data_IF_451439957657
#
_entry.id   IF_451439957657
#
_cell.length_a   1.000
_cell.length_b   1.000
_cell.length_c   1.000
_cell.angle_alpha   90.00
_cell.angle_beta   90.00
_cell.angle_gamma   90.00
#
_symmetry.space_group_name_H-M   'P 1'
#
loop_
_entity.id
_entity.type
_entity.pdbx_description
1 polymer ?
#
# COMPACT_ATOMS: atom_id res chain seq x y z
N UNK A 1 -49.59 23.53 99.35
CA UNK A 1 -48.74 25.17 98.22
C UNK A 1 -48.01 23.73 97.85
N UNK A 2 -48.20 23.35 96.50
CA UNK A 2 -46.98 22.89 95.65
C UNK A 2 -45.91 23.38 95.45
N UNK A 3 -44.84 22.69 95.58
CA UNK A 3 -43.52 22.92 95.44
C UNK A 3 -43.60 23.32 93.83
N UNK A 4 -44.14 22.66 92.64
CA UNK A 4 -44.23 22.85 91.41
C UNK A 4 -44.58 24.30 91.04
N UNK A 5 -45.70 25.00 91.40
CA UNK A 5 -46.57 26.13 91.24
C UNK A 5 -45.72 27.28 91.41
N UNK A 6 -44.59 26.86 92.80
CA UNK A 6 -43.83 28.41 93.06
C UNK A 6 -42.87 28.56 92.13
N UNK A 7 -42.21 27.34 91.60
CA UNK A 7 -40.67 27.11 90.83
C UNK A 7 -40.89 26.64 89.51
N UNK A 8 -42.51 27.18 88.67
CA UNK A 8 -42.34 26.40 87.36
C UNK A 8 -41.31 26.84 86.37
N UNK A 9 -40.85 28.24 86.59
CA UNK A 9 -39.91 28.43 85.27
C UNK A 9 -38.57 27.16 85.53
N UNK A 10 -38.57 27.30 86.06
CA UNK A 10 -37.51 25.79 86.50
C UNK A 10 -37.87 24.71 86.45
N UNK A 11 -38.72 24.26 86.69
CA UNK A 11 -39.07 23.29 86.02
C UNK A 11 -39.19 23.10 84.87
N UNK A 12 -39.64 23.83 83.97
CA UNK A 12 -39.84 24.14 82.53
C UNK A 12 -38.46 24.35 82.34
N UNK A 13 -37.80 25.08 82.35
CA UNK A 13 -36.18 24.93 81.61
C UNK A 13 -35.48 24.22 82.36
N UNK A 14 -35.94 23.15 83.29
CA UNK A 14 -35.16 21.71 83.09
C UNK A 14 -35.81 21.43 82.48
N UNK A 15 -36.99 21.12 81.99
CA UNK A 15 -37.67 20.48 81.23
C UNK A 15 -37.35 20.20 79.52
N UNK A 16 -37.04 21.72 79.33
CA UNK A 16 -36.59 22.24 78.06
C UNK A 16 -34.66 21.36 77.36
N UNK A 17 -34.08 21.62 78.75
CA UNK A 17 -32.56 20.75 78.46
C UNK A 17 -32.59 19.83 77.99
N UNK A 18 -33.75 19.01 79.01
CA UNK A 18 -33.46 17.56 78.53
C UNK A 18 -34.08 17.51 77.73
N UNK A 19 -35.20 17.73 77.06
CA UNK A 19 -35.62 17.66 75.67
C UNK A 19 -34.89 18.30 74.71
N UNK A 20 -33.80 19.41 75.05
CA UNK A 20 -32.62 19.78 73.77
C UNK A 20 -31.43 18.55 73.87
N UNK A 21 -31.06 17.92 75.10
CA UNK A 21 -30.45 17.05 75.01
C UNK A 21 -30.75 15.92 74.47
N UNK A 22 -32.11 15.45 74.31
CA UNK A 22 -32.60 13.93 73.71
C UNK A 22 -32.53 14.17 72.39
N UNK A 23 -33.08 15.90 71.71
CA UNK A 23 -32.59 15.76 69.93
C UNK A 23 -31.37 15.84 69.45
N UNK A 24 -30.65 16.60 70.31
CA UNK A 24 -28.88 16.56 70.19
C UNK A 24 -28.24 14.87 70.19
N UNK A 25 -28.73 14.38 71.23
CA UNK A 25 -28.98 12.60 70.99
C UNK A 25 -29.33 11.87 69.76
N UNK A 26 -30.26 12.59 69.44
CA UNK A 26 -31.05 11.99 68.45
C UNK A 26 -30.11 12.19 66.82
N UNK A 27 -29.86 13.42 66.61
CA UNK A 27 -29.42 14.01 65.61
C UNK A 27 -27.48 13.19 65.55
N UNK A 28 -26.85 12.67 66.75
CA UNK A 28 -25.58 12.30 66.18
C UNK A 28 -25.87 11.07 66.01
N UNK A 29 -27.34 10.03 66.39
CA UNK A 29 -26.68 8.82 66.37
C UNK A 29 -27.63 8.42 64.75
N UNK A 30 -27.92 9.55 64.31
CA UNK A 30 -28.48 9.41 62.65
C UNK A 30 -27.54 9.80 61.90
N UNK A 31 -26.61 10.65 62.43
CA UNK A 31 -25.40 11.50 61.38
C UNK A 31 -24.20 10.10 61.22
N UNK A 32 -24.06 9.24 62.03
CA UNK A 32 -23.12 8.72 61.84
C UNK A 32 -23.73 7.02 60.64
N UNK A 33 -25.27 7.04 60.36
CA UNK A 33 -25.76 5.67 59.90
C UNK A 33 -26.07 6.99 58.30
N UNK A 34 -25.61 8.03 57.82
CA UNK A 34 -26.23 8.46 56.75
C UNK A 34 -25.65 7.62 55.26
N UNK A 35 -24.03 7.05 55.50
CA UNK A 35 -24.06 6.13 54.35
C UNK A 35 -24.90 4.76 54.30
N UNK A 36 -24.81 4.29 55.42
CA UNK A 36 -25.85 3.09 54.90
C UNK A 36 -27.17 3.16 54.63
N UNK A 37 -27.86 4.46 55.54
CA UNK A 37 -29.17 4.81 54.87
C UNK A 37 -29.15 5.25 53.12
N UNK A 38 -28.14 5.43 53.07
CA UNK A 38 -28.01 5.99 51.49
C UNK A 38 -27.01 5.42 50.35
N UNK A 39 -27.09 4.01 51.26
CA UNK A 39 -26.29 3.46 49.88
C UNK A 39 -26.98 3.01 48.64
N UNK A 40 -26.34 3.80 47.73
CA UNK A 40 -26.59 3.65 46.33
C UNK A 40 -25.69 2.72 45.84
N UNK A 41 -26.17 1.75 45.20
CA UNK A 41 -25.80 0.52 44.42
C UNK A 41 -25.75 0.79 42.74
N UNK A 42 -24.59 1.96 42.80
CA UNK A 42 -24.38 2.33 41.07
C UNK A 42 -23.95 1.30 40.55
N UNK A 43 -23.88 -0.32 40.77
CA UNK A 43 -23.60 -1.25 39.76
C UNK A 43 -25.41 -1.40 39.42
N UNK A 44 -25.75 -1.76 38.45
CA UNK A 44 -27.39 -2.22 37.82
C UNK A 44 -26.52 -3.53 37.51
N UNK A 45 -27.46 -4.58 37.45
CA UNK A 45 -27.46 -5.78 37.27
C UNK A 45 -26.93 -6.39 36.17
N UNK A 46 -25.91 -6.29 35.23
CA UNK A 46 -25.00 -6.55 34.33
C UNK A 46 -24.08 -6.77 34.52
N UNK A 47 -22.94 -7.73 33.84
CA UNK A 47 -21.58 -8.03 33.77
C UNK A 47 -21.00 -6.32 34.00
N UNK A 48 -20.02 -6.30 35.16
CA UNK A 48 -19.04 -5.35 34.49
C UNK A 48 -18.01 -5.11 33.98
N UNK A 49 -18.38 -5.82 32.52
CA UNK A 49 -17.50 -5.48 31.38
C UNK A 49 -17.45 -4.26 30.35
N UNK A 50 -17.08 -3.39 30.59
CA UNK A 50 -17.24 -2.00 29.53
C UNK A 50 -16.69 -2.41 28.14
N UNK A 51 -16.39 -3.76 27.63
CA UNK A 51 -16.11 -3.86 26.33
C UNK A 51 -17.44 -4.14 25.21
N UNK A 52 -17.24 -3.35 24.71
CA UNK A 52 -18.22 -3.11 23.38
C UNK A 52 -18.12 -4.57 22.55
N UNK A 53 -19.53 -4.84 22.56
CA UNK A 53 -19.80 -5.97 22.15
C UNK A 53 -19.19 -6.31 20.69
N UNK A 54 -18.54 -7.85 21.11
CA UNK A 54 -17.70 -7.83 19.57
C UNK A 54 -16.49 -7.31 19.64
N UNK A 55 -16.01 -6.86 20.35
CA UNK A 55 -14.83 -5.93 20.21
C UNK A 55 -13.38 -6.66 20.12
N UNK A 56 -13.63 -8.26 20.36
CA UNK A 56 -12.66 -9.18 19.50
C UNK A 56 -12.51 -9.58 18.58
N UNK A 57 -13.59 -9.34 18.04
CA UNK A 57 -13.72 -9.19 16.05
C UNK A 57 -12.52 -8.72 15.48
N UNK A 58 -12.22 -6.88 16.30
CA UNK A 58 -11.62 -6.23 15.53
C UNK A 58 -10.31 -6.78 15.72
N UNK A 59 -9.46 -6.76 17.06
CA UNK A 59 -8.25 -7.80 16.45
C UNK A 59 -8.21 -8.87 15.39
N UNK A 60 -8.96 -9.56 15.31
CA UNK A 60 -9.14 -10.37 14.03
C UNK A 60 -9.25 -9.89 13.01
N UNK A 61 -9.98 -9.00 12.97
CA UNK A 61 -10.31 -8.36 11.61
C UNK A 61 -9.04 -7.82 11.15
N UNK A 62 -8.27 -6.70 11.83
CA UNK A 62 -7.23 -6.54 11.75
C UNK A 62 -5.84 -7.20 11.49
N UNK A 63 -6.12 -8.33 12.30
CA UNK A 63 -5.11 -9.50 11.81
C UNK A 63 -5.10 -9.75 10.17
N UNK A 64 -6.13 -10.25 10.10
CA UNK A 64 -6.90 -10.58 8.77
C UNK A 64 -6.30 -9.73 7.38
N UNK A 65 -6.00 -8.64 7.93
CA UNK A 65 -5.69 -7.88 6.68
C UNK A 65 -3.82 -7.24 6.61
N UNK A 66 -3.03 -8.01 7.84
CA UNK A 66 -1.63 -8.36 7.62
C UNK A 66 -1.64 -9.46 7.49
N UNK A 67 -2.49 -10.58 6.60
CA UNK A 67 -2.01 -11.55 5.92
C UNK A 67 -1.42 -11.04 4.54
N UNK A 68 -0.08 -11.23 4.38
CA UNK A 68 0.94 -11.21 3.19
C UNK A 68 0.08 -12.56 2.09
N UNK A 69 -1.00 -12.36 1.48
CA UNK A 69 -1.00 -12.79 0.48
C UNK A 69 -0.41 -12.47 -0.93
N UNK A 70 0.61 -14.14 -0.86
CA UNK A 70 1.44 -13.11 -2.52
C UNK A 70 0.31 -13.83 -3.93
N UNK A 71 0.14 -12.99 -3.94
CA UNK A 71 -0.40 -12.69 -5.33
C UNK A 71 0.29 -13.48 -6.39
N UNK A 72 0.05 -15.20 -6.96
CA UNK A 72 0.66 -15.49 -8.04
C UNK A 72 -0.39 -15.71 -8.94
N UNK A 73 0.86 -15.03 -10.35
CA UNK A 73 -0.16 -15.35 -11.13
C UNK A 73 -0.53 -17.03 -11.69
N UNK A 74 -1.78 -16.79 -12.20
CA UNK A 74 -2.54 -18.12 -12.40
C UNK A 74 -1.97 -18.96 -13.86
N UNK A 75 -1.43 -20.07 -13.63
CA UNK A 75 -0.80 -20.65 -15.18
C UNK A 75 -2.43 -21.56 -15.55
N UNK A 76 -3.02 -21.07 -16.68
CA UNK A 76 -3.97 -21.79 -17.42
C UNK A 76 -3.61 -22.26 -18.74
N UNK A 77 -3.30 -23.65 -18.88
CA UNK A 77 -2.93 -24.66 -19.70
C UNK A 77 -1.86 -24.21 -19.78
N UNK A 78 -1.16 -23.56 -20.73
CA UNK A 78 0.23 -23.48 -20.55
C UNK A 78 1.12 -22.03 -20.49
N UNK A 79 0.14 -21.02 -20.67
CA UNK A 79 0.24 -19.67 -20.15
C UNK A 79 0.12 -19.24 -18.97
N UNK A 80 0.88 -18.42 -18.79
CA UNK A 80 0.83 -17.39 -17.28
C UNK A 80 0.07 -16.33 -17.32
N UNK A 81 -1.39 -16.47 -16.90
CA UNK A 81 -2.11 -15.29 -16.79
C UNK A 81 -1.98 -14.79 -15.51
N UNK A 82 -2.16 -12.58 -15.86
CA UNK A 82 -1.95 -11.82 -14.68
C UNK A 82 -3.53 -12.29 -14.34
N UNK A 83 -3.60 -11.58 -12.89
CA UNK A 83 -5.16 -11.60 -12.22
C UNK A 83 -6.18 -10.19 -12.55
N UNK A 84 -5.01 -9.36 -13.02
CA UNK A 84 -5.30 -7.85 -12.64
C UNK A 84 -5.53 -7.10 -14.16
N UNK A 85 -4.52 -7.61 -15.25
CA UNK A 85 -4.25 -7.29 -16.52
C UNK A 85 -4.83 -8.39 -17.49
N UNK A 86 -6.03 -8.21 -18.16
CA UNK A 86 -6.33 -9.10 -19.40
C UNK A 86 -5.03 -9.60 -20.59
N UNK A 87 -5.55 -9.92 -20.72
CA UNK A 87 -4.32 -10.80 -21.92
C UNK A 87 -4.46 -9.84 -23.24
N UNK A 88 -3.40 -9.80 -23.70
CA UNK A 88 -3.02 -8.62 -24.86
C UNK A 88 -3.30 -9.81 -26.04
N UNK A 89 -4.29 -8.71 -26.82
CA UNK A 89 -5.07 -9.59 -27.94
C UNK A 89 -4.38 -8.57 -29.20
N UNK A 90 -4.07 -8.84 -30.51
CA UNK A 90 -4.00 -7.99 -31.47
C UNK A 90 -4.90 -8.18 -32.94
N UNK A 91 -4.57 -7.33 -33.55
CA UNK A 91 -5.62 -7.45 -34.75
C UNK A 91 -4.43 -7.00 -36.07
N UNK A 92 -4.64 -8.24 -36.76
CA UNK A 92 -3.98 -7.68 -37.84
C UNK A 92 -4.31 -6.54 -39.01
N UNK A 93 -3.94 -5.87 -39.35
CA UNK A 93 -4.42 -4.70 -40.37
C UNK A 93 -5.61 -5.22 -41.59
N UNK A 94 -4.95 -7.06 -41.79
CA UNK A 94 -5.07 -7.70 -43.26
C UNK A 94 -6.63 -8.22 -42.78
N UNK A 95 -6.73 -8.69 -41.36
CA UNK A 95 -7.76 -9.60 -41.39
C UNK A 95 -8.36 -9.05 -39.92
N UNK A 96 -9.19 -7.62 -40.10
CA UNK A 96 -9.65 -6.99 -39.05
C UNK A 96 -10.78 -8.01 -37.73
N UNK A 97 -11.20 -9.20 -38.48
CA UNK A 97 -12.18 -10.25 -37.91
C UNK A 97 -11.25 -11.00 -36.51
N UNK A 98 -9.80 -10.99 -37.27
CA UNK A 98 -9.10 -12.27 -36.60
C UNK A 98 -8.28 -11.93 -35.65
N UNK A 99 -8.59 -11.77 -34.29
CA UNK A 99 -7.61 -11.94 -32.81
C UNK A 99 -6.42 -12.54 -33.53
N UNK A 100 -5.13 -11.88 -33.03
CA UNK A 100 -3.80 -12.94 -33.00
C UNK A 100 -3.15 -12.58 -31.86
N UNK A 101 -3.11 -13.78 -31.34
CA UNK A 101 -2.49 -14.28 -29.77
C UNK A 101 -1.00 -14.21 -30.06
N UNK A 102 -0.15 -13.13 -29.57
CA UNK A 102 1.36 -13.53 -29.17
C UNK A 102 2.12 -14.70 -29.46
N UNK A 103 1.06 -15.38 -28.10
CA UNK A 103 1.70 -16.63 -27.29
C UNK A 103 1.58 -17.84 -28.46
N UNK A 104 0.63 -18.07 -29.55
CA UNK A 104 0.14 -19.09 -30.57
C UNK A 104 0.18 -18.53 -32.04
N UNK A 105 0.54 -17.70 -32.48
CA UNK A 105 0.51 -17.09 -33.39
C UNK A 105 1.83 -17.15 -33.94
N UNK A 106 2.46 -17.41 -35.34
CA UNK A 106 3.40 -17.04 -35.86
C UNK A 106 4.44 -15.74 -35.50
N UNK A 107 5.36 -15.40 -36.03
CA UNK A 107 6.69 -14.49 -35.37
C UNK A 107 5.77 -13.40 -36.27
N UNK A 108 5.51 -12.30 -35.33
CA UNK A 108 4.55 -11.04 -36.24
C UNK A 108 5.43 -9.94 -36.65
N UNK A 109 6.70 -9.80 -35.94
CA UNK A 109 7.89 -9.44 -36.94
C UNK A 109 8.87 -10.32 -36.84
N UNK A 110 9.38 -10.81 -37.69
CA UNK A 110 10.25 -11.61 -38.08
C UNK A 110 11.62 -10.90 -37.87
N UNK A 111 12.65 -11.24 -37.86
CA UNK A 111 13.25 -12.23 -36.96
C UNK A 111 13.02 -12.64 -35.71
N UNK A 112 12.45 -11.79 -34.93
CA UNK A 112 12.31 -11.33 -33.61
C UNK A 112 11.13 -12.74 -33.06
N UNK A 113 11.18 -13.18 -32.44
CA UNK A 113 9.66 -14.21 -32.12
C UNK A 113 9.12 -13.35 -30.81
N UNK A 114 7.46 -14.14 -30.81
CA UNK A 114 6.60 -12.91 -30.72
C UNK A 114 6.85 -13.09 -28.93
N UNK A 115 7.70 -14.24 -28.36
CA UNK A 115 8.23 -13.95 -26.64
C UNK A 115 9.03 -13.39 -26.07
N UNK A 116 9.91 -12.87 -26.90
CA UNK A 116 11.12 -11.84 -26.96
C UNK A 116 10.30 -10.14 -26.71
N UNK A 117 9.00 -10.55 -27.27
CA UNK A 117 8.34 -8.72 -26.85
C UNK A 117 7.83 -8.75 -25.87
N UNK A 118 6.67 -9.80 -25.95
CA UNK A 118 6.52 -10.16 -24.10
C UNK A 118 7.20 -10.34 -22.93
N UNK A 119 8.45 -10.87 -23.23
CA UNK A 119 9.19 -11.11 -21.63
C UNK A 119 9.99 -9.96 -21.56
N UNK A 120 10.43 -8.31 -22.35
CA UNK A 120 10.74 -7.61 -22.55
C UNK A 120 9.81 -6.07 -22.05
N UNK A 121 8.53 -7.07 -22.39
CA UNK A 121 7.15 -6.17 -22.13
C UNK A 121 7.26 -5.07 -23.18
N UNK A 122 7.67 -4.93 -24.51
CA UNK A 122 7.89 -3.94 -25.36
C UNK A 122 6.49 -4.14 -26.40
N UNK A 123 5.82 -3.15 -26.86
CA UNK A 123 4.61 -3.32 -27.88
C UNK A 123 4.99 -3.60 -29.39
N UNK A 124 4.49 -4.62 -29.78
CA UNK A 124 5.00 -4.70 -31.40
C UNK A 124 3.47 -4.70 -32.12
N UNK A 125 3.36 -3.78 -31.77
CA UNK A 125 1.68 -3.75 -32.27
C UNK A 125 2.14 -2.58 -33.52
N UNK A 126 3.08 -2.27 -34.04
CA UNK A 126 3.53 -1.28 -35.00
C UNK A 126 4.19 -1.76 -35.60
N UNK A 127 4.29 -1.39 -36.98
CA UNK A 127 4.90 -1.94 -38.26
C UNK A 127 6.82 -1.71 -38.15
N UNK A 128 7.10 -0.35 -37.59
CA UNK A 128 8.50 0.17 -36.91
C UNK A 128 8.80 -0.67 -35.86
N UNK A 129 7.89 -1.28 -34.92
CA UNK A 129 8.50 -1.67 -33.81
C UNK A 129 9.64 -2.15 -33.58
N UNK A 130 10.44 -3.34 -34.42
CA UNK A 130 11.77 -3.87 -34.64
C UNK A 130 12.86 -2.64 -35.06
N UNK A 131 12.30 -1.54 -35.45
CA UNK A 131 13.41 -0.29 -35.90
C UNK A 131 13.14 1.20 -34.32
N UNK A 132 12.52 0.43 -33.40
CA UNK A 132 12.74 1.13 -32.19
C UNK A 132 13.22 0.99 -31.33
N UNK A 133 13.74 2.22 -30.58
CA UNK A 133 14.44 2.32 -29.37
C UNK A 133 13.45 2.57 -28.24
N UNK A 134 13.47 1.96 -27.66
CA UNK A 134 12.89 2.02 -26.70
C UNK A 134 13.05 2.53 -25.33
N UNK A 135 14.45 2.86 -24.63
CA UNK A 135 15.64 3.18 -23.90
C UNK A 135 15.74 3.99 -23.99
N UNK A 136 15.79 4.91 -25.42
CA UNK A 136 16.74 5.64 -25.83
C UNK A 136 17.94 5.69 -26.10
N UNK A 137 18.52 4.48 -26.02
CA UNK A 137 20.29 4.46 -26.19
C UNK A 137 20.51 4.35 -27.94
N UNK A 138 20.18 4.60 -28.40
CA UNK A 138 20.65 4.71 -29.95
C UNK A 138 20.55 3.49 -30.32
N UNK A 139 20.18 2.65 -29.92
CA UNK A 139 20.18 0.60 -30.47
C UNK A 139 18.68 0.52 -30.74
N UNK A 140 18.24 -0.36 -32.36
CA UNK A 140 17.04 -0.41 -32.21
C UNK A 140 16.59 -1.69 -31.66
N UNK A 141 15.32 -2.38 -31.20
CA UNK A 141 14.95 -3.52 -30.80
C UNK A 141 15.63 -4.55 -31.46
N UNK A 142 15.99 -4.51 -32.68
CA UNK A 142 16.14 -5.58 -33.71
C UNK A 142 17.39 -5.66 -33.69
N UNK A 143 18.18 -4.77 -33.32
CA UNK A 143 19.67 -4.99 -33.00
C UNK A 143 19.81 -5.66 -31.70
N UNK A 144 19.25 -4.89 -30.48
CA UNK A 144 19.66 -5.64 -29.30
C UNK A 144 18.88 -6.99 -29.19
N UNK A 145 17.85 -7.27 -30.06
CA UNK A 145 17.93 -8.75 -29.86
C UNK A 145 18.59 -9.98 -31.03
N UNK A 146 19.37 -9.03 -31.17
CA UNK A 146 20.22 -9.85 -32.12
C UNK A 146 21.81 -9.95 -30.80
N UNK A 147 22.14 -9.10 -30.57
CA UNK A 147 23.34 -9.00 -29.57
C UNK A 147 23.10 -9.62 -27.91
N UNK A 148 21.22 -9.98 -27.81
CA UNK A 148 20.99 -10.86 -26.68
C UNK A 148 20.85 -9.89 -25.37
N UNK A 149 20.95 -8.07 -25.68
CA UNK A 149 20.83 -7.18 -24.88
C UNK A 149 19.31 -7.06 -24.15
N UNK A 150 19.13 -6.15 -22.85
CA UNK A 150 17.90 -6.09 -22.74
C UNK A 150 17.55 -4.50 -23.08
N UNK A 151 16.23 -4.62 -24.40
CA UNK A 151 15.83 -3.78 -24.70
C UNK A 151 15.04 -2.19 -23.80
N UNK A 152 15.29 -2.41 -22.79
CA UNK A 152 14.07 -1.32 -21.48
C UNK A 152 15.35 -1.00 -20.69
N UNK A 153 16.86 -1.43 -20.85
CA UNK A 153 18.23 -0.81 -20.14
C UNK A 153 19.13 -0.57 -20.90
N UNK A 154 19.09 1.13 -20.40
CA UNK A 154 19.87 2.25 -21.08
C UNK A 154 21.50 1.57 -20.85
N UNK A 155 21.33 1.00 -20.22
CA UNK A 155 23.31 0.14 -19.52
C UNK A 155 23.58 -1.23 -20.76
N UNK A 156 22.71 -1.92 -20.65
CA UNK A 156 22.62 -2.98 -21.60
C UNK A 156 22.40 -3.05 -23.23
N UNK A 157 23.62 -2.39 -23.21
CA UNK A 157 23.65 -2.44 -25.03
C UNK A 157 24.73 -2.90 -25.95
N UNK A 158 24.29 -3.29 -26.93
CA UNK A 158 25.45 -3.68 -28.07
C UNK A 158 26.57 -2.95 -28.21
N UNK A 159 27.55 -3.54 -28.58
CA UNK A 159 29.00 -2.81 -28.58
C UNK A 159 28.63 -1.49 -29.57
N UNK A 160 28.98 0.16 -29.35
CA UNK A 160 28.94 1.13 -29.95
C UNK A 160 29.71 0.76 -31.10
N UNK A 161 30.61 0.38 -31.35
CA UNK A 161 31.64 -0.32 -32.77
C UNK A 161 30.27 -0.24 -33.61
N UNK A 162 29.36 -1.14 -33.50
CA UNK A 162 28.31 -1.52 -34.02
C UNK A 162 27.19 -0.62 -35.08
N UNK A 163 27.43 0.38 -34.50
CA UNK A 163 26.90 2.27 -34.69
C UNK A 163 27.91 2.72 -35.67
N UNK A 164 29.24 3.06 -35.60
CA UNK A 164 30.68 3.35 -36.18
C UNK A 164 30.65 3.25 -37.54
N UNK A 165 30.01 3.84 -38.53
CA UNK A 165 29.85 3.95 -39.85
C UNK A 165 31.22 5.21 -40.70
N UNK A 166 32.09 4.05 -41.06
CA UNK A 166 33.22 5.28 -42.34
C UNK A 166 32.35 6.17 -42.91
N UNK A 167 32.98 7.59 -42.81
CA UNK A 167 31.61 8.76 -43.20
C UNK A 167 32.83 8.99 -44.93
N UNK A 168 34.16 9.20 -44.84
CA UNK A 168 35.35 9.70 -45.29
C UNK A 168 36.67 9.82 -44.80
N UNK A 169 37.06 9.06 -45.66
CA UNK A 169 38.96 9.41 -45.01
C UNK A 169 39.04 10.66 -45.93
N UNK A 170 39.78 11.62 -45.38
CA UNK A 170 40.52 13.15 -45.56
C UNK A 170 42.04 12.21 -45.51
N UNK A 171 42.80 11.69 -46.73
CA UNK A 171 44.26 12.10 -47.10
C UNK A 171 44.69 13.04 -47.52
N UNK A 172 45.62 13.19 -46.71
CA UNK A 172 46.63 14.32 -47.13
C UNK A 172 47.84 13.78 -48.10
N UNK A 173 47.76 13.81 -49.46
CA UNK A 173 49.17 13.16 -49.64
C UNK A 173 50.11 14.47 -50.16
N UNK A 174 51.33 14.38 -49.08
CA UNK A 174 52.41 15.19 -49.51
C UNK A 174 53.50 14.46 -50.72
N UNK A 175 53.86 15.38 -51.47
CA UNK A 175 54.75 15.22 -52.58
C UNK A 175 56.22 15.93 -52.15
N UNK A 176 56.97 14.89 -51.87
CA UNK A 176 58.54 15.28 -50.95
C UNK A 176 59.01 15.31 -52.56
N UNK A 177 59.22 16.51 -52.90
CA UNK A 177 60.58 16.87 -53.90
C UNK A 177 61.61 17.00 -53.61
N UNK A 178 62.58 15.71 -53.97
CA UNK A 178 64.06 15.98 -53.89
C UNK A 178 64.42 17.01 -54.80
N UNK A 179 65.10 18.73 -54.18
CA UNK A 179 65.80 18.95 -55.22
C UNK A 179 67.17 18.63 -55.55
N UNK A 180 67.35 18.40 -56.67
CA UNK A 180 68.66 17.92 -57.05
C UNK A 180 69.51 19.41 -57.44
N UNK A 181 69.96 19.79 -57.55
CA UNK A 181 71.31 21.11 -57.58
C UNK A 181 71.76 20.63 -58.99
N UNK A 182 70.95 22.04 -60.02
CA UNK A 182 71.61 22.22 -61.48
C UNK A 182 72.99 22.46 -60.72
N UNK A 183 73.88 21.66 -62.12
CA UNK A 183 75.66 21.75 -62.11
C UNK A 183 75.98 22.99 -62.01
#
# INVERSE_FOLDING_TARGET
MSWLSQNYEKAALGAAAVAALGFVCLGWSKVGNVAEDFNVNTQGGGNNNPAVAKADLVAKAVSSLSLNRPWTQAKVEDRLVDLFTGVQLFIARDQPGKAVDLYKSPPIHSPIPNLWWIQNGLDPGFADSPSRDADDDGFTNLEEFLAKTDPKDLKSHPPLINKLKYEKDESLNWYVRPGFPDG
#
